data_IF_414246062731
#
_entry.id   IF_414246062731
#
_cell.length_a   1.000
_cell.length_b   1.000
_cell.length_c   1.000
_cell.angle_alpha   90.00
_cell.angle_beta   90.00
_cell.angle_gamma   90.00
#
_symmetry.space_group_name_H-M   'P 1'
#
loop_
_entity.id
_entity.type
_entity.pdbx_description
1 polymer ?
#
# COMPACT_ATOMS: atom_id res chain seq x y z
N UNK A 1 9.46 18.39 -1.32
CA UNK A 1 9.24 18.04 -0.35
C UNK A 1 9.88 18.40 1.06
N UNK A 2 10.93 18.39 1.10
CA UNK A 2 12.07 19.07 1.82
C UNK A 2 12.00 20.06 2.50
N UNK A 3 11.92 21.28 1.81
CA UNK A 3 11.33 22.63 1.88
C UNK A 3 10.22 22.76 2.47
N UNK A 4 9.06 21.80 2.36
CA UNK A 4 7.72 21.53 2.74
C UNK A 4 7.79 21.43 3.96
N UNK A 5 8.59 20.61 4.35
CA UNK A 5 8.60 20.28 5.85
C UNK A 5 9.29 21.25 6.94
N UNK A 6 10.51 21.80 6.35
CA UNK A 6 10.57 23.05 6.95
C UNK A 6 9.89 23.98 7.72
N UNK A 7 9.07 24.36 6.61
CA UNK A 7 8.16 25.75 6.86
C UNK A 7 6.96 25.06 7.48
N UNK A 8 6.58 23.32 7.22
CA UNK A 8 5.71 22.79 7.71
C UNK A 8 6.24 21.50 8.88
N UNK A 9 6.52 21.86 9.68
CA UNK A 9 7.38 20.71 10.47
C UNK A 9 6.42 19.65 11.53
N UNK A 10 5.27 20.05 11.81
CA UNK A 10 4.30 19.02 11.76
C UNK A 10 3.65 18.05 11.18
N UNK A 11 3.83 18.21 9.56
CA UNK A 11 3.57 17.60 8.45
C UNK A 11 4.43 16.57 7.97
N UNK A 12 3.39 15.49 7.36
CA UNK A 12 4.64 14.92 6.01
C UNK A 12 4.04 15.26 4.76
N UNK A 13 4.84 15.23 4.07
CA UNK A 13 4.12 15.20 2.67
C UNK A 13 5.10 14.30 1.78
N UNK A 14 4.59 14.11 0.79
CA UNK A 14 4.40 12.91 -0.14
C UNK A 14 4.50 13.29 -1.74
N UNK A 15 5.03 12.78 -2.40
CA UNK A 15 4.69 12.70 -4.24
C UNK A 15 3.97 11.95 -4.69
N UNK A 16 2.87 11.75 -5.23
CA UNK A 16 2.82 10.75 -6.31
C UNK A 16 3.71 9.83 -7.08
N UNK A 17 3.80 9.20 -7.72
CA UNK A 17 4.54 8.75 -8.86
C UNK A 17 4.12 9.01 -9.92
N UNK A 18 5.03 9.52 -10.60
CA UNK A 18 4.62 9.91 -12.61
C UNK A 18 4.43 9.08 -12.85
N UNK A 19 4.40 7.72 -13.05
CA UNK A 19 4.22 6.36 -13.62
C UNK A 19 2.59 6.37 -13.23
N UNK A 20 1.59 5.96 -14.63
CA UNK A 20 0.50 5.57 -14.43
C UNK A 20 0.04 3.96 -13.11
N UNK A 21 -0.74 3.91 -13.44
CA UNK A 21 -1.08 2.53 -12.08
C UNK A 21 -0.61 2.55 -11.19
N UNK A 22 0.56 3.01 -10.45
CA UNK A 22 1.17 2.95 -9.31
C UNK A 22 1.20 4.64 -8.57
N UNK A 23 0.81 5.61 -9.12
CA UNK A 23 1.19 6.78 -8.85
C UNK A 23 0.01 7.52 -8.35
N UNK A 24 -1.46 7.70 -9.62
CA UNK A 24 -1.76 8.14 -9.43
C UNK A 24 -2.80 8.38 -10.51
N UNK A 25 -4.32 8.80 -10.76
CA UNK A 25 -4.92 9.07 -12.21
C UNK A 25 -4.85 10.26 -12.55
N UNK A 26 -3.75 11.25 -12.63
CA UNK A 26 -3.90 12.47 -12.72
C UNK A 26 -2.41 12.77 -13.59
N UNK A 27 -1.69 12.31 -14.61
CA UNK A 27 -0.47 12.53 -14.19
C UNK A 27 0.21 13.87 -15.13
N UNK A 28 -1.12 15.07 -15.64
CA UNK A 28 -0.49 16.12 -16.55
C UNK A 28 0.20 17.37 -15.38
N UNK A 29 0.29 16.89 -13.90
CA UNK A 29 0.94 17.92 -13.24
C UNK A 29 1.27 17.35 -12.05
N UNK A 30 2.07 17.85 -11.19
CA UNK A 30 2.91 17.18 -10.31
C UNK A 30 1.49 17.35 -9.03
N UNK A 31 1.71 15.55 -8.16
CA UNK A 31 0.60 15.82 -7.35
C UNK A 31 0.97 15.49 -5.83
N UNK A 32 0.78 16.22 -4.68
CA UNK A 32 1.13 15.79 -3.73
C UNK A 32 0.29 15.75 -2.61
N UNK A 33 0.25 14.81 -1.77
CA UNK A 33 -0.63 14.71 -0.44
C UNK A 33 0.51 14.78 0.77
N UNK A 34 -0.49 15.60 1.65
CA UNK A 34 0.61 15.62 3.05
C UNK A 34 -0.92 15.56 4.29
N UNK A 35 -0.36 15.75 4.99
CA UNK A 35 -1.10 15.46 6.41
C UNK A 35 -0.06 16.07 7.88
N UNK A 36 -0.94 16.47 9.24
CA UNK A 36 -0.29 15.67 10.53
C UNK A 36 -0.44 13.99 11.34
N UNK A 37 -1.40 13.54 10.26
CA UNK A 37 -2.16 12.32 10.83
C UNK A 37 -0.50 11.18 10.46
N UNK A 38 0.33 10.72 11.07
CA UNK A 38 0.80 9.58 11.46
C UNK A 38 0.86 8.43 10.35
N UNK A 39 1.06 7.96 9.15
CA UNK A 39 0.56 6.95 8.56
C UNK A 39 1.11 5.80 9.26
N UNK A 40 0.55 4.67 8.87
CA UNK A 40 1.22 3.12 9.52
C UNK A 40 2.34 2.96 9.24
N UNK A 41 3.27 3.20 8.04
CA UNK A 41 4.55 3.55 7.19
C UNK A 41 5.63 3.94 8.18
N UNK A 42 5.31 5.02 9.17
CA UNK A 42 6.06 5.84 9.85
C UNK A 42 6.27 5.39 11.12
N UNK A 43 5.27 4.63 11.83
CA UNK A 43 5.88 3.22 12.65
C UNK A 43 6.15 1.87 12.54
N UNK A 44 6.87 1.78 11.04
CA UNK A 44 7.73 0.43 10.71
C UNK A 44 8.52 0.47 11.38
N UNK A 45 9.17 -0.68 11.73
CA UNK A 45 10.62 -0.95 11.98
C UNK A 45 11.56 -1.05 11.47
N UNK A 46 12.89 -0.82 11.71
CA UNK A 46 13.92 -1.23 10.93
C UNK A 46 13.85 -2.70 10.58
N UNK A 47 14.14 -3.80 9.61
CA UNK A 47 14.09 -5.03 9.13
C UNK A 47 15.63 -4.96 9.74
N UNK A 48 16.69 -4.09 8.72
CA UNK A 48 17.85 -4.33 8.75
C UNK A 48 18.45 -2.93 8.26
N UNK A 49 19.12 -2.24 8.75
CA UNK A 49 20.24 -1.41 8.57
C UNK A 49 21.37 -1.60 7.12
N UNK A 50 21.34 -0.04 6.47
CA UNK A 50 22.19 -0.47 5.23
C UNK A 50 23.21 0.65 5.26
N UNK A 51 24.67 0.31 5.39
CA UNK A 51 25.96 0.94 5.72
C UNK A 51 25.78 1.73 4.35
N UNK A 52 26.23 3.38 4.60
CA UNK A 52 25.92 4.52 3.49
C UNK A 52 27.25 4.72 3.60
N UNK A 53 28.35 4.31 3.13
CA UNK A 53 30.36 5.14 3.63
C UNK A 53 30.05 6.64 2.79
N UNK A 54 29.43 6.66 1.42
CA UNK A 54 29.23 7.81 0.47
C UNK A 54 28.48 9.18 1.38
N UNK A 55 27.36 8.62 2.33
CA UNK A 55 26.56 9.55 3.22
C UNK A 55 26.72 9.28 4.35
N UNK A 56 27.75 9.60 4.94
CA UNK A 56 28.17 9.34 6.23
C UNK A 56 27.10 9.94 7.90
N UNK A 57 26.35 10.95 7.23
CA UNK A 57 25.35 11.75 8.33
C UNK A 57 24.14 11.46 8.05
N UNK A 58 23.75 10.29 7.41
CA UNK A 58 22.82 9.64 6.58
C UNK A 58 22.48 7.90 7.21
N UNK A 59 21.60 7.75 8.01
CA UNK A 59 20.69 6.29 8.44
C UNK A 59 19.68 5.94 7.59
N UNK A 60 20.65 4.57 6.53
CA UNK A 60 19.66 4.43 5.63
C UNK A 60 19.43 2.63 6.09
N UNK A 61 18.00 2.48 6.31
CA UNK A 61 16.67 1.26 6.77
C UNK A 61 16.29 1.09 5.73
N UNK A 62 15.95 -0.64 5.66
CA UNK A 62 15.23 -1.26 4.92
C UNK A 62 13.97 -1.77 6.24
N UNK A 63 12.77 -1.46 5.87
CA UNK A 63 11.62 -1.14 6.81
C UNK A 63 10.92 -2.88 6.71
N UNK A 64 10.35 -3.44 8.02
CA UNK A 64 9.36 -4.15 8.07
C UNK A 64 8.27 -3.92 7.56
N UNK A 65 7.69 -3.42 6.62
CA UNK A 65 6.63 -2.84 6.07
C UNK A 65 6.01 -4.12 4.94
N UNK A 66 4.94 -4.25 4.52
CA UNK A 66 4.50 -5.01 3.20
C UNK A 66 5.05 -4.35 2.02
N UNK A 67 5.17 -3.12 1.77
CA UNK A 67 5.34 -2.51 0.56
C UNK A 67 7.34 -2.37 0.86
N UNK A 68 7.92 -2.75 -0.04
CA UNK A 68 9.31 -2.43 -0.30
C UNK A 68 9.98 -1.43 0.40
N UNK A 69 10.31 -0.86 1.23
CA UNK A 69 10.56 0.34 1.36
C UNK A 69 12.12 0.55 2.36
N UNK A 70 13.02 1.94 1.87
CA UNK A 70 13.67 2.07 2.55
C UNK A 70 13.38 3.76 3.50
N UNK A 71 14.01 3.80 4.66
CA UNK A 71 14.17 4.64 5.47
C UNK A 71 15.29 5.52 5.37
N UNK A 72 15.21 6.86 5.44
CA UNK A 72 16.18 7.48 5.27
C UNK A 72 16.06 8.29 7.08
N UNK A 73 17.18 8.77 8.17
CA UNK A 73 17.44 9.69 8.83
C UNK A 73 18.59 10.26 8.72
N UNK A 74 18.34 11.62 8.66
CA UNK A 74 19.36 12.62 8.40
C UNK A 74 19.42 14.13 9.16
N UNK A 75 20.11 14.54 9.74
CA UNK A 75 20.68 16.51 10.16
C UNK A 75 20.51 16.74 8.76
N UNK A 76 21.44 16.46 7.80
CA UNK A 76 21.92 16.67 6.81
C UNK A 76 20.72 16.60 5.86
N UNK A 77 20.05 17.72 5.29
CA UNK A 77 19.30 18.17 4.02
C UNK A 77 19.73 17.98 2.62
N UNK A 78 20.68 17.91 2.48
CA UNK A 78 21.84 17.90 1.32
C UNK A 78 21.92 16.36 1.18
N UNK A 79 22.59 15.72 1.94
CA UNK A 79 22.97 14.27 2.13
C UNK A 79 21.43 13.85 1.97
N UNK A 80 20.37 13.58 2.32
CA UNK A 80 19.20 13.14 2.39
C UNK A 80 18.38 13.08 1.36
N UNK A 81 18.34 14.65 0.52
CA UNK A 81 17.96 14.50 -1.10
C UNK A 81 18.94 13.28 -1.91
N UNK A 82 19.96 13.52 -1.90
CA UNK A 82 21.69 12.70 -2.60
C UNK A 82 20.83 11.44 -2.28
N UNK A 83 21.00 10.74 -1.05
CA UNK A 83 20.68 9.55 -1.02
C UNK A 83 18.97 9.09 -1.53
N UNK A 84 18.06 9.69 -1.19
CA UNK A 84 17.10 9.56 -1.50
C UNK A 84 16.81 9.95 -3.04
N UNK A 85 17.72 10.47 -3.80
CA UNK A 85 18.16 10.31 -5.26
C UNK A 85 18.62 9.59 -5.79
N UNK A 86 19.56 8.63 -4.92
CA UNK A 86 20.29 7.56 -5.65
C UNK A 86 19.32 6.64 -5.31
N UNK A 87 18.56 5.90 -4.10
CA UNK A 87 17.59 5.41 -4.53
C UNK A 87 16.87 4.95 -5.68
N UNK A 88 16.30 6.32 -5.92
CA UNK A 88 15.29 6.26 -7.02
C UNK A 88 15.53 6.10 -8.27
N UNK A 89 17.38 7.34 -8.69
CA UNK A 89 17.85 6.34 -9.95
C UNK A 89 18.13 5.34 -10.23
N UNK A 90 18.67 4.40 -8.96
CA UNK A 90 19.30 2.73 -8.83
C UNK A 90 17.97 2.29 -9.28
N UNK A 91 16.51 2.53 -8.83
CA UNK A 91 15.35 1.75 -8.93
C UNK A 91 14.96 1.49 -10.60
N UNK A 92 15.42 2.69 -10.60
CA UNK A 92 14.83 2.83 -12.28
C UNK A 92 15.46 2.22 -13.26
N UNK A 93 16.44 1.28 -13.00
CA UNK A 93 17.52 0.70 -13.89
C UNK A 93 17.46 -0.83 -13.20
N UNK A 94 17.05 -0.96 -12.12
CA UNK A 94 17.50 -1.91 -11.28
C UNK A 94 15.86 -3.51 -11.82
N UNK A 95 16.73 -4.57 -12.37
CA UNK A 95 15.77 -5.49 -12.59
C UNK A 95 16.02 -6.86 -11.39
N UNK A 96 14.92 -7.44 -11.51
CA UNK A 96 14.74 -8.59 -10.99
C UNK A 96 13.74 -9.72 -11.52
N UNK A 97 14.41 -10.60 -11.92
CA UNK A 97 13.84 -11.47 -13.00
C UNK A 97 13.04 -12.61 -12.55
N UNK A 98 13.45 -13.30 -11.14
CA UNK A 98 12.81 -14.03 -10.37
C UNK A 98 11.80 -13.23 -9.53
N UNK A 99 11.30 -12.13 -9.32
CA UNK A 99 9.98 -11.54 -8.80
C UNK A 99 9.48 -10.74 -9.85
N UNK A 100 10.08 -11.41 -11.23
CA UNK A 100 9.16 -10.01 -12.81
C UNK A 100 9.33 -8.58 -12.31
N UNK A 101 10.31 -8.53 -11.76
CA UNK A 101 10.53 -6.61 -11.78
C UNK A 101 11.84 -6.50 -12.88
N UNK A 102 11.00 -6.01 -13.91
CA UNK A 102 12.20 -5.22 -15.00
C UNK A 102 11.37 -3.80 -14.99
N UNK A 103 12.35 -2.77 -14.82
CA UNK A 103 12.94 -1.83 -14.99
C UNK A 103 12.17 -0.53 -16.24
N UNK A 104 12.45 -1.39 -17.67
CA UNK A 104 12.11 -1.33 -18.65
C UNK A 104 11.36 -2.01 -19.58
N UNK A 105 10.64 -1.64 -20.76
CA UNK A 105 10.11 -2.38 -21.84
C UNK A 105 10.39 -1.66 -22.73
N UNK A 106 11.91 -1.42 -23.60
CA UNK A 106 12.01 -0.61 -24.76
C UNK A 106 12.27 0.48 -24.19
N UNK A 107 11.99 1.83 -24.35
CA UNK A 107 11.81 3.19 -24.22
C UNK A 107 10.80 2.99 -22.77
N UNK A 108 9.40 2.38 -22.42
CA UNK A 108 9.11 2.33 -21.43
C UNK A 108 9.80 2.46 -19.98
N UNK A 109 9.71 3.30 -19.58
CA UNK A 109 9.76 3.13 -17.70
C UNK A 109 8.78 2.49 -16.89
N UNK A 110 9.41 1.48 -15.72
CA UNK A 110 8.03 0.71 -15.58
C UNK A 110 8.49 1.32 -13.99
N UNK A 111 10.11 0.84 -13.49
CA UNK A 111 10.30 1.19 -11.76
C UNK A 111 10.25 2.88 -11.55
N UNK A 112 9.40 3.23 -10.52
CA UNK A 112 9.77 4.59 -9.67
C UNK A 112 9.67 4.56 -8.59
N UNK A 113 9.99 5.51 -7.63
CA UNK A 113 9.72 6.25 -6.12
C UNK A 113 8.31 6.56 -5.93
N UNK A 114 8.00 6.79 -4.80
CA UNK A 114 6.71 7.43 -3.74
C UNK A 114 7.45 7.79 -2.84
N UNK A 115 7.53 9.36 -3.19
CA UNK A 115 8.70 9.58 -1.79
C UNK A 115 7.69 10.62 -0.50
N UNK A 116 8.15 9.75 0.54
CA UNK A 116 7.26 10.94 1.63
C UNK A 116 8.35 10.88 2.42
N UNK A 117 8.47 12.80 2.85
CA UNK A 117 9.20 13.27 3.79
C UNK A 117 8.28 13.87 4.81
N UNK A 118 9.07 13.43 6.02
CA UNK A 118 8.46 14.59 7.44
C UNK A 118 9.98 14.87 8.45
N UNK A 119 9.55 16.01 8.72
CA UNK A 119 10.96 16.25 10.13
C UNK A 119 10.41 16.04 11.49
N UNK A 120 11.30 15.45 12.42
CA UNK A 120 11.35 15.12 13.49
C UNK A 120 12.69 15.65 14.50
N UNK A 121 11.94 16.91 14.80
CA UNK A 121 13.27 17.91 15.74
C UNK A 121 13.88 18.54 14.75
N UNK A 122 15.17 18.22 14.55
CA UNK A 122 16.56 18.62 13.32
C UNK A 122 16.32 17.45 12.48
N UNK A 123 15.44 16.12 12.73
CA UNK A 123 16.10 15.32 11.48
C UNK A 123 14.76 15.52 10.51
N UNK A 124 15.44 15.10 9.49
CA UNK A 124 14.61 14.82 7.81
C UNK A 124 14.17 13.27 8.30
N UNK A 125 13.54 13.10 8.11
CA UNK A 125 12.83 11.24 7.77
C UNK A 125 12.31 11.36 6.43
N UNK A 126 12.69 10.66 5.03
CA UNK A 126 12.31 10.27 4.15
C UNK A 126 12.52 8.77 3.80
N UNK A 127 11.06 8.13 3.54
CA UNK A 127 10.77 7.15 3.03
C UNK A 127 10.56 7.03 1.61
N UNK A 128 11.28 6.47 1.00
CA UNK A 128 11.29 5.67 -0.33
C UNK A 128 10.60 4.30 -0.53
N UNK A 129 9.28 4.50 -1.00
CA UNK A 129 8.39 3.24 -1.63
C UNK A 129 8.95 2.96 -3.05
N UNK A 130 9.28 1.91 -3.25
CA UNK A 130 9.66 1.08 -4.53
C UNK A 130 8.53 0.50 -5.27
N UNK A 131 8.27 0.99 -6.30
CA UNK A 131 6.77 0.68 -7.19
C UNK A 131 7.49 0.30 -8.40
N UNK A 132 6.40 -0.19 -9.21
CA UNK A 132 6.64 -0.99 -10.67
C UNK A 132 5.12 -0.84 -11.27
N UNK A 133 5.48 -0.11 -12.09
CA UNK A 133 3.71 -0.42 -13.20
C UNK A 133 3.52 -1.29 -13.99
N UNK A 134 4.97 -2.30 -14.18
CA UNK A 134 4.72 -3.21 -15.38
C UNK A 134 3.36 -4.26 -15.00
N UNK A 135 2.80 -4.70 -16.69
CA UNK A 135 1.38 -5.50 -16.34
C UNK A 135 2.00 -6.90 -16.98
N UNK A 136 1.47 -7.78 -16.50
CA UNK A 136 1.28 -9.37 -17.33
C UNK A 136 0.51 -9.80 -17.29
N UNK A 137 -0.02 -10.74 -18.27
CA UNK A 137 -0.67 -11.91 -18.69
C UNK A 137 -1.69 -12.21 -17.16
N UNK A 138 -1.00 -12.43 -16.34
CA UNK A 138 -1.02 -12.97 -15.00
C UNK A 138 -1.76 -11.37 -14.23
N UNK A 139 -1.25 -10.98 -14.48
CA UNK A 139 -1.51 -9.59 -13.72
C UNK A 139 -1.27 -8.10 -14.51
N UNK A 140 -2.62 -7.79 -14.92
CA UNK A 140 -3.01 -7.25 -16.23
C UNK A 140 -3.58 -5.86 -15.75
N UNK A 141 -3.83 -5.59 -14.49
CA UNK A 141 -4.04 -4.53 -13.64
C UNK A 141 -2.76 -3.72 -13.13
N UNK A 142 -1.47 -4.52 -12.98
CA UNK A 142 -0.34 -3.87 -12.84
C UNK A 142 0.33 -5.10 -11.37
N UNK A 143 1.78 -5.21 -11.27
CA UNK A 143 2.18 -6.24 -10.60
C UNK A 143 2.22 -6.01 -9.26
N UNK A 144 1.93 -4.29 -8.97
CA UNK A 144 1.79 -3.39 -8.08
C UNK A 144 0.88 -3.42 -7.61
N UNK A 145 -0.55 -3.91 -8.35
CA UNK A 145 -1.75 -3.48 -8.32
C UNK A 145 -2.44 -4.25 -6.69
N UNK A 146 -3.79 -4.12 -6.98
CA UNK A 146 -4.88 -5.03 -6.23
C UNK A 146 -4.89 -6.04 -7.62
N UNK A 147 -4.39 -7.56 -6.99
CA UNK A 147 -4.29 -8.71 -7.82
C UNK A 147 -6.82 -8.79 -8.17
N UNK A 148 -6.61 -9.23 -8.83
CA UNK A 148 -8.01 -9.40 -9.42
C UNK A 148 -8.81 -10.45 -8.13
N UNK A 149 -8.02 -11.30 -7.42
CA UNK A 149 -8.82 -12.08 -6.24
C UNK A 149 -9.04 -11.05 -4.95
N UNK A 150 -8.58 -10.10 -5.02
CA UNK A 150 -8.76 -9.29 -3.48
C UNK A 150 -9.63 -8.06 -4.26
N UNK A 151 -10.44 -7.83 -5.88
CA UNK A 151 -11.25 -6.90 -6.11
C UNK A 151 -12.63 -6.86 -5.50
N UNK A 152 -13.00 -8.11 -4.86
CA UNK A 152 -14.16 -8.34 -3.75
C UNK A 152 -13.70 -6.95 -2.67
N UNK A 153 -12.67 -6.66 -1.77
CA UNK A 153 -11.96 -5.38 -1.10
C UNK A 153 -11.88 -4.88 -1.64
N UNK A 154 -10.73 -4.70 -3.18
CA UNK A 154 -10.18 -3.11 -3.62
C UNK A 154 -9.82 -3.66 -4.59
N UNK A 155 -10.64 -2.79 -5.87
CA UNK A 155 -10.22 -3.11 -7.27
C UNK A 155 -9.86 -1.42 -7.62
N UNK A 156 -9.68 -0.25 -6.81
CA UNK A 156 -9.25 0.65 -7.60
C UNK A 156 -7.93 1.15 -7.14
N UNK A 157 -6.80 2.23 -7.53
CA UNK A 157 -5.80 1.99 -7.91
C UNK A 157 -5.02 2.28 -6.34
N UNK A 158 -4.40 2.02 -6.17
CA UNK A 158 -3.27 2.22 -4.62
C UNK A 158 -2.17 3.77 -4.94
N UNK A 159 -3.04 4.93 -4.23
CA UNK A 159 -2.23 5.72 -3.81
C UNK A 159 -1.56 6.02 -3.40
N UNK A 160 -0.65 7.14 -2.85
CA UNK A 160 0.64 7.08 -1.60
C UNK A 160 -0.29 7.59 -0.15
N UNK A 161 -1.34 7.03 0.03
CA UNK A 161 -1.83 7.02 1.31
C UNK A 161 -2.12 5.72 1.30
N UNK A 162 -2.22 5.09 0.71
CA UNK A 162 -2.30 3.37 0.86
C UNK A 162 -1.16 2.45 0.36
N UNK A 163 -0.48 3.49 -0.32
CA UNK A 163 1.09 2.28 0.30
C UNK A 163 1.52 2.53 1.19
N UNK A 164 0.98 3.92 1.66
CA UNK A 164 1.95 4.08 3.44
C UNK A 164 0.81 3.57 4.69
N UNK A 165 0.60 2.67 4.19
CA UNK A 165 -0.84 1.56 5.28
C UNK A 165 -1.80 1.76 5.56
N UNK A 166 -3.04 3.55 4.69
CA UNK A 166 -4.05 3.60 5.38
C UNK A 166 -4.70 3.71 4.39
N UNK A 167 -5.37 2.07 4.13
CA UNK A 167 -6.52 2.22 2.70
C UNK A 167 -7.22 2.45 2.97
N UNK A 168 -8.03 3.35 1.52
CA UNK A 168 -9.22 3.97 1.48
C UNK A 168 -10.15 2.85 0.68
N UNK A 169 -10.93 1.98 1.38
CA UNK A 169 -11.76 1.13 1.31
C UNK A 169 -12.94 2.04 0.33
N UNK A 170 -14.21 0.99 -0.59
CA UNK A 170 -15.03 1.56 -1.41
C UNK A 170 -16.39 1.30 -0.10
N UNK A 171 -17.15 2.37 -0.49
CA UNK A 171 -18.36 2.74 0.62
C UNK A 171 -19.56 1.73 0.60
N UNK A 172 -18.99 0.81 0.01
CA UNK A 172 -19.89 -0.47 -0.06
C UNK A 172 -19.41 -1.55 0.89
N UNK A 173 -18.56 -1.28 1.13
CA UNK A 173 -17.71 -2.40 2.09
C UNK A 173 -18.28 -2.30 3.25
N UNK A 174 -18.66 -1.24 4.08
CA UNK A 174 -19.86 -0.97 4.97
C UNK A 174 -20.60 -1.45 5.78
N UNK A 175 -21.27 -1.90 4.49
CA UNK A 175 -22.95 -2.79 4.21
C UNK A 175 -22.28 -4.16 3.80
N UNK A 176 -21.58 -4.30 3.17
CA UNK A 176 -21.22 -5.76 2.74
C UNK A 176 -20.71 -6.24 3.70
N UNK A 177 -19.77 -6.06 4.56
CA UNK A 177 -18.79 -6.61 6.18
C UNK A 177 -20.33 -6.93 6.85
N UNK A 178 -21.31 -5.97 6.89
CA UNK A 178 -21.85 -6.30 8.00
C UNK A 178 -23.22 -7.35 7.47
N UNK A 179 -23.11 -7.91 5.87
CA UNK A 179 -24.07 -8.75 5.77
C UNK A 179 -23.42 -9.99 6.31
N UNK A 180 -22.06 -9.99 6.10
CA UNK A 180 -21.38 -11.45 5.89
C UNK A 180 -20.59 -11.86 7.19
N UNK A 181 -21.09 -10.57 7.86
CA UNK A 181 -21.12 -10.90 9.31
C UNK A 181 -22.56 -11.55 10.19
N UNK A 182 -23.46 -11.13 9.22
CA UNK A 182 -24.93 -11.89 9.85
C UNK A 182 -24.98 -13.42 9.42
N UNK A 183 -24.34 -13.75 7.75
CA UNK A 183 -24.12 -15.06 7.36
C UNK A 183 -23.15 -16.30 8.17
N UNK A 184 -22.18 -15.05 8.47
CA UNK A 184 -21.74 -16.13 9.45
C UNK A 184 -21.80 -16.20 11.15
N UNK A 185 -23.08 -14.94 11.32
CA UNK A 185 -23.50 -15.49 13.00
C UNK A 185 -25.04 -16.62 12.79
N UNK A 186 -25.55 -16.36 11.48
CA UNK A 186 -26.68 -17.05 11.44
C UNK A 186 -26.45 -17.86 10.84
N UNK A 187 -26.67 -19.77 11.04
CA UNK A 187 -27.00 -20.78 10.64
C UNK A 187 -27.98 -20.90 9.21
N UNK A 188 -29.06 -19.88 9.81
CA UNK A 188 -30.41 -20.12 8.90
C UNK A 188 -30.52 -19.72 7.56
N UNK A 189 -29.49 -18.86 6.98
CA UNK A 189 -28.97 -17.78 6.04
C UNK A 189 -28.52 -18.97 5.05
N UNK A 190 -29.57 -19.56 3.84
CA UNK A 190 -28.51 -20.16 3.12
C UNK A 190 -27.83 -19.01 2.06
N UNK A 191 -26.14 -19.48 1.98
CA UNK A 191 -25.72 -18.83 1.04
C UNK A 191 -25.52 -18.65 -0.12
N UNK A 192 -26.06 -19.63 -0.96
CA UNK A 192 -26.26 -19.54 -2.38
C UNK A 192 -27.44 -18.66 -2.51
N UNK A 193 -28.68 -19.01 -1.93
CA UNK A 193 -29.73 -18.25 -1.98
C UNK A 193 -29.44 -16.76 -1.84
N UNK A 194 -29.21 -16.90 -0.52
CA UNK A 194 -28.30 -15.35 -0.04
C UNK A 194 -27.71 -14.33 -1.51
N UNK A 195 -26.47 -14.82 -1.99
CA UNK A 195 -26.29 -14.20 -3.15
C UNK A 195 -26.86 -14.05 -4.23
N UNK A 196 -27.75 -14.99 -4.63
CA UNK A 196 -28.56 -14.92 -5.82
C UNK A 196 -29.69 -13.79 -6.00
N UNK A 197 -30.42 -13.55 -4.61
CA UNK A 197 -31.17 -12.40 -4.21
C UNK A 197 -30.35 -11.13 -4.40
N UNK A 198 -29.45 -11.11 -3.59
CA UNK A 198 -28.54 -10.00 -3.39
C UNK A 198 -26.81 -10.61 -4.67
N UNK A 199 -26.90 -9.72 -5.94
CA UNK A 199 -25.79 -10.57 -7.13
C UNK A 199 -24.82 -9.11 -6.67
N UNK A 200 -24.75 -8.35 -6.21
CA UNK A 200 -23.77 -7.42 -5.69
C UNK A 200 -22.58 -8.11 -4.40
N UNK A 201 -23.19 -9.20 -4.14
CA UNK A 201 -22.41 -10.33 -3.30
C UNK A 201 -21.51 -11.07 -4.15
N UNK A 202 -21.86 -11.54 -5.27
CA UNK A 202 -21.25 -12.45 -6.35
C UNK A 202 -19.44 -12.50 -5.70
N UNK A 203 -19.11 -10.55 -6.17
CA UNK A 203 -17.73 -10.54 -5.97
C UNK A 203 -17.20 -10.98 -4.62
N UNK A 204 -18.30 -11.25 -3.56
CA UNK A 204 -17.39 -11.92 -2.39
C UNK A 204 -17.45 -13.55 -2.40
N UNK A 205 -18.03 -14.17 -3.00
CA UNK A 205 -18.44 -15.75 -2.83
C UNK A 205 -17.33 -16.35 -1.87
N UNK A 206 -16.03 -16.71 -2.47
CA UNK A 206 -15.08 -17.29 -2.48
C UNK A 206 -14.53 -16.66 -1.09
N UNK A 207 -15.04 -15.09 -0.78
CA UNK A 207 -14.62 -14.67 0.66
C UNK A 207 -15.10 -15.49 1.64
N UNK A 208 -16.71 -15.40 1.59
CA UNK A 208 -17.64 -15.89 2.38
C UNK A 208 -17.93 -17.34 2.49
N UNK A 209 -17.23 -17.88 1.64
CA UNK A 209 -16.86 -19.38 1.76
C UNK A 209 -15.97 -19.98 2.46
N UNK A 210 -14.38 -19.19 2.18
CA UNK A 210 -13.75 -18.96 3.42
C UNK A 210 -13.25 -19.38 4.74
N UNK A 211 -14.32 -18.02 4.56
CA UNK A 211 -15.14 -17.78 6.35
C UNK A 211 -15.27 -18.83 6.70
N UNK A 212 -16.80 -19.07 6.35
CA UNK A 212 -16.90 -20.31 6.85
C UNK A 212 -16.28 -21.33 7.01
N UNK A 213 -15.69 -21.64 6.14
CA UNK A 213 -14.25 -23.09 6.29
C UNK A 213 -13.77 -23.10 7.40
N UNK A 214 -13.24 -21.79 7.76
CA UNK A 214 -12.56 -21.21 8.83
C UNK A 214 -12.80 -21.62 9.77
N UNK A 215 -13.87 -20.90 9.75
CA UNK A 215 -14.62 -20.06 11.37
C UNK A 215 -15.72 -20.55 11.98
N UNK A 216 -16.10 -21.63 10.98
CA UNK A 216 -17.86 -22.08 11.04
C UNK A 216 -19.03 -21.19 10.82
N UNK A 217 -19.77 -21.45 11.58
CA UNK A 217 -21.38 -20.43 11.08
C UNK A 217 -22.02 -20.22 12.76
N UNK A 218 -21.48 -20.45 14.05
CA UNK A 218 -21.77 -20.23 14.85
C UNK A 218 -21.24 -19.50 15.68
N UNK A 219 -21.09 -18.12 15.54
CA UNK A 219 -20.46 -17.02 16.43
C UNK A 219 -21.45 -16.49 16.54
N UNK A 220 -21.24 -15.38 17.96
CA UNK A 220 -21.78 -13.98 18.07
C UNK A 220 -21.56 -13.23 16.93
N UNK A 221 -22.75 -12.23 16.79
CA UNK A 221 -22.28 -11.56 15.45
C UNK A 221 -21.28 -10.39 15.65
N UNK A 222 -20.70 -10.16 16.93
CA UNK A 222 -19.83 -9.33 17.51
C UNK A 222 -18.30 -9.98 16.98
N UNK A 223 -18.18 -10.82 17.35
CA UNK A 223 -17.28 -12.39 16.86
C UNK A 223 -16.73 -12.11 15.57
N UNK A 224 -18.10 -12.82 14.72
CA UNK A 224 -18.06 -12.25 13.15
C UNK A 224 -17.94 -11.04 12.62
N UNK A 225 -18.06 -9.85 12.62
CA UNK A 225 -17.70 -8.70 12.48
C UNK A 225 -16.54 -8.57 12.86
N UNK A 226 -15.57 -8.99 14.03
CA UNK A 226 -14.32 -8.76 14.15
C UNK A 226 -13.43 -9.94 13.08
N UNK A 227 -14.00 -11.26 12.90
CA UNK A 227 -13.57 -12.00 11.61
C UNK A 227 -13.53 -11.51 10.03
N UNK A 228 -14.40 -10.76 9.99
CA UNK A 228 -14.81 -10.00 8.93
C UNK A 228 -13.39 -8.97 8.64
N UNK A 229 -13.57 -7.90 9.84
CA UNK A 229 -13.25 -7.26 9.66
C UNK A 229 -10.99 -7.34 9.46
N UNK A 230 -10.68 -8.68 10.24
CA UNK A 230 -9.48 -8.86 10.38
C UNK A 230 -9.26 -9.35 9.24
N UNK A 231 -9.69 -9.96 8.33
CA UNK A 231 -10.22 -10.66 7.03
C UNK A 231 -9.86 -9.69 5.81
N UNK A 232 -10.44 -8.79 6.07
CA UNK A 232 -10.49 -7.12 5.07
C UNK A 232 -9.23 -6.52 5.43
N UNK A 233 -8.48 -6.35 6.86
CA UNK A 233 -7.08 -6.00 7.09
C UNK A 233 -6.06 -7.13 6.56
N UNK A 234 -6.14 -8.52 6.77
CA UNK A 234 -5.06 -9.20 5.79
C UNK A 234 -4.93 -9.03 4.72
N UNK A 235 -6.35 -9.23 3.96
CA UNK A 235 -6.63 -8.89 2.48
C UNK A 235 -5.98 -7.35 2.30
N UNK A 236 -5.99 -6.19 2.40
CA UNK A 236 -5.38 -5.02 2.46
C UNK A 236 -3.75 -5.19 2.37
N UNK A 237 -3.16 -6.37 3.27
CA UNK A 237 -1.49 -6.48 3.52
C UNK A 237 -1.39 -7.17 2.55
N UNK A 238 -1.67 -8.44 1.09
CA UNK A 238 -1.80 -9.10 0.12
C UNK A 238 -1.74 -8.10 -0.95
N UNK A 239 -2.22 -6.82 -0.92
CA UNK A 239 -2.37 -5.73 -1.98
C UNK A 239 -1.61 -5.20 -2.27
#
# INVERSE_FOLDING_TARGET
LFSFVEQFPCFFIGSNSELPIVGGSILNHEHFQGGKHLLPLMFAKDKFVIDTLKYPNCKLSYLNFYNSTFKIESEDKEEAINLLNEIYTSWRVYDDKEVDIISHEGDTQHSTVTPIVRKEGNKYIAFAILRNNRTTEKYPDGIFHAHKEYHNIKSEGIGLIEAAGLYILPARLKRQSESIAKILSDKTIDVEEFININPDFEIHRNFIIRLITQFGRDLSFEKANEIVRLAINETCVNI
#
